data_IF_524553913788
#
_entry.id   IF_524553913788
#
_cell.length_a   1.000
_cell.length_b   1.000
_cell.length_c   1.000
_cell.angle_alpha   90.00
_cell.angle_beta   90.00
_cell.angle_gamma   90.00
#
_symmetry.space_group_name_H-M   'P 1'
#
loop_
_entity.id
_entity.type
_entity.pdbx_description
1 polymer ?
#
# COMPACT_ATOMS: atom_id res chain seq x y z
N UNK A 1 26.64 -2.63 -29.83
CA UNK A 1 24.96 -2.18 -29.79
C UNK A 1 24.36 -3.00 -28.44
N UNK A 2 23.73 -2.42 -27.12
CA UNK A 2 23.36 -3.06 -26.39
C UNK A 2 21.95 -3.03 -26.36
N UNK A 3 21.34 -4.40 -26.76
CA UNK A 3 19.50 -4.12 -26.42
C UNK A 3 19.21 -4.53 -25.15
N UNK A 4 19.10 -3.34 -24.46
CA UNK A 4 18.11 -3.20 -23.65
C UNK A 4 16.95 -4.23 -23.46
N UNK A 5 16.66 -5.44 -23.17
CA UNK A 5 15.30 -6.22 -22.88
C UNK A 5 14.87 -5.31 -22.22
N UNK A 6 13.37 -4.91 -22.81
CA UNK A 6 12.62 -4.16 -22.27
C UNK A 6 11.78 -5.54 -21.11
N UNK A 7 12.15 -5.04 -20.20
CA UNK A 7 11.66 -6.36 -19.06
C UNK A 7 10.43 -6.05 -18.83
N UNK A 8 9.64 -6.70 -19.42
CA UNK A 8 7.80 -7.04 -19.40
C UNK A 8 7.39 -7.45 -18.09
N UNK A 9 6.91 -6.32 -17.26
CA UNK A 9 6.41 -6.80 -15.39
C UNK A 9 5.59 -8.29 -15.63
N UNK A 10 6.20 -9.09 -14.85
CA UNK A 10 5.90 -10.71 -15.19
C UNK A 10 4.11 -10.34 -14.47
N UNK A 11 3.45 -9.29 -13.63
CA UNK A 11 2.61 -9.03 -13.56
C UNK A 11 1.93 -7.43 -13.67
N UNK A 12 1.00 -7.60 -14.10
CA UNK A 12 0.10 -6.47 -14.30
C UNK A 12 -0.03 -5.76 -12.77
N UNK A 13 -0.19 -4.44 -13.27
CA UNK A 13 -0.92 -3.39 -11.93
C UNK A 13 -2.05 -3.77 -11.05
N UNK A 14 -2.79 -4.73 -11.61
CA UNK A 14 -4.36 -5.03 -11.43
C UNK A 14 -4.09 -6.39 -10.34
N UNK A 15 -3.27 -7.26 -11.07
CA UNK A 15 -2.74 -8.07 -10.63
C UNK A 15 -2.16 -8.12 -9.33
N UNK A 16 -1.52 -7.47 -9.35
CA UNK A 16 -0.80 -7.18 -7.31
C UNK A 16 -1.74 -6.32 -6.95
N UNK A 17 -2.80 -5.82 -7.47
CA UNK A 17 -4.04 -4.98 -6.45
C UNK A 17 -4.40 -6.05 -6.05
N UNK A 18 -5.24 -7.17 -7.01
CA UNK A 18 -5.98 -8.12 -6.36
C UNK A 18 -5.22 -8.97 -5.85
N UNK A 19 -4.11 -9.32 -5.62
CA UNK A 19 -2.89 -10.09 -4.67
C UNK A 19 -2.89 -9.59 -3.53
N UNK A 20 -2.52 -8.18 -3.61
CA UNK A 20 -2.07 -7.47 -1.90
C UNK A 20 -3.43 -7.24 -1.12
N UNK A 21 -4.68 -7.23 -1.71
CA UNK A 21 -5.96 -7.01 -1.34
C UNK A 21 -6.45 -8.55 -0.44
N UNK A 22 -5.98 -9.60 -1.49
CA UNK A 22 -6.35 -10.78 -1.08
C UNK A 22 -5.55 -11.31 -0.04
N UNK A 23 -4.62 -11.20 0.18
CA UNK A 23 -3.78 -11.20 1.06
C UNK A 23 -3.55 -10.43 2.50
N UNK A 24 -4.46 -9.30 2.30
CA UNK A 24 -5.10 -8.39 3.40
C UNK A 24 -6.18 -9.36 3.71
N UNK A 25 -7.06 -9.49 3.07
CA UNK A 25 -8.25 -9.76 3.68
C UNK A 25 -8.31 -11.62 4.21
N UNK A 26 -7.28 -12.37 3.73
CA UNK A 26 -6.66 -13.38 4.23
C UNK A 26 -6.31 -13.06 5.71
N UNK A 27 -5.50 -12.55 5.82
CA UNK A 27 -4.93 -12.21 7.39
C UNK A 27 -6.03 -11.44 8.32
N UNK A 28 -7.12 -10.76 8.23
CA UNK A 28 -8.00 -10.31 9.12
C UNK A 28 -9.06 -11.23 9.19
N UNK A 29 -9.39 -12.15 8.37
CA UNK A 29 -10.31 -13.26 8.53
C UNK A 29 -9.72 -14.53 9.12
N UNK A 30 -8.50 -14.53 9.94
CA UNK A 30 -7.81 -15.74 10.41
C UNK A 30 -7.47 -14.68 11.92
N UNK A 31 -6.66 -13.83 11.77
CA UNK A 31 -6.26 -13.26 12.74
C UNK A 31 -7.50 -12.53 13.83
N UNK A 32 -8.31 -12.13 12.98
CA UNK A 32 -9.80 -11.17 13.95
C UNK A 32 -9.18 -10.03 14.46
N UNK A 33 -8.18 -9.28 13.45
CA UNK A 33 -7.98 -8.23 13.63
C UNK A 33 -8.81 -6.64 14.56
N UNK A 34 -8.04 -6.31 15.26
CA UNK A 34 -8.81 -4.65 15.47
C UNK A 34 -8.36 -3.54 14.75
N UNK A 35 -9.56 -2.72 14.72
CA UNK A 35 -9.80 -1.49 13.69
C UNK A 35 -8.28 -1.20 13.26
N UNK A 36 -7.43 -0.68 14.32
CA UNK A 36 -6.02 -0.26 14.22
C UNK A 36 -4.94 -0.88 13.45
N UNK A 37 -5.59 -2.31 13.44
CA UNK A 37 -4.67 -2.69 12.39
C UNK A 37 -5.26 -2.91 10.63
N UNK A 38 -6.35 -3.29 10.92
CA UNK A 38 -6.95 -3.07 9.50
C UNK A 38 -6.62 -1.59 8.96
N UNK A 39 -6.72 -0.26 9.77
CA UNK A 39 -6.30 0.65 9.39
C UNK A 39 -4.62 0.77 8.54
N UNK A 40 -3.97 0.07 9.72
CA UNK A 40 -2.58 -0.49 9.40
C UNK A 40 -2.89 -1.27 7.92
N UNK A 41 -3.17 -2.05 7.83
CA UNK A 41 -3.40 -3.12 6.64
C UNK A 41 -3.62 -2.28 5.20
N UNK A 42 -4.64 -1.27 5.19
CA UNK A 42 -5.06 -0.78 4.30
C UNK A 42 -3.80 0.40 3.85
N UNK A 43 -2.87 0.99 4.78
CA UNK A 43 -2.50 1.86 4.49
C UNK A 43 -0.94 1.09 3.83
N UNK A 44 -0.49 -0.08 4.78
CA UNK A 44 0.23 -0.73 4.19
C UNK A 44 -0.23 -1.35 2.33
N UNK A 45 -1.03 -1.30 2.08
CA UNK A 45 -1.67 -2.24 0.90
C UNK A 45 -1.85 -0.64 -0.25
N UNK A 46 -1.95 0.80 0.10
CA UNK A 46 -2.12 2.00 -0.43
C UNK A 46 -0.57 2.27 -1.08
N UNK A 47 0.08 1.83 0.47
CA UNK A 47 1.56 2.63 0.11
C UNK A 47 2.23 1.46 -0.88
N UNK A 48 1.83 0.38 -0.89
CA UNK A 48 2.34 -0.55 -2.33
C UNK A 48 1.74 -0.18 -3.22
N UNK A 49 0.56 -0.10 -3.43
CA UNK A 49 0.49 0.51 -4.75
C UNK A 49 0.62 1.69 -5.68
N UNK A 50 0.85 2.54 -4.20
CA UNK A 50 1.45 3.84 -4.81
C UNK A 50 2.62 3.95 -5.26
N UNK A 51 3.39 3.12 -4.49
CA UNK A 51 4.60 2.69 -5.10
C UNK A 51 5.26 1.47 -6.47
N UNK A 52 4.13 0.90 -6.65
CA UNK A 52 4.16 0.52 -7.98
C UNK A 52 3.92 1.74 -9.41
N UNK A 53 3.78 2.66 -9.25
CA UNK A 53 3.47 3.73 -9.92
C UNK A 53 4.55 4.71 -9.77
N UNK A 54 5.18 5.33 -8.37
CA UNK A 54 5.74 6.53 -7.73
C UNK A 54 6.98 5.60 -7.05
N UNK A 55 7.87 4.94 -7.43
CA UNK A 55 8.81 4.24 -6.73
C UNK A 55 9.71 5.13 -5.82
N UNK A 56 9.08 6.13 -6.28
CA UNK A 56 10.05 7.21 -4.84
C UNK A 56 8.92 7.77 -4.00
N UNK A 57 7.92 7.64 -3.99
CA UNK A 57 6.89 8.24 -2.99
C UNK A 57 7.59 7.74 -1.54
N UNK A 58 7.49 8.82 -0.89
CA UNK A 58 7.51 8.86 0.45
C UNK A 58 6.19 8.82 1.36
N UNK A 59 5.94 8.51 2.63
CA UNK A 59 4.95 8.41 3.49
C UNK A 59 3.90 9.69 2.87
N UNK A 60 4.52 10.73 3.45
CA UNK A 60 3.15 11.98 2.89
C UNK A 60 2.96 12.14 1.55
N UNK A 61 3.61 11.82 0.65
CA UNK A 61 2.65 11.43 -0.47
C UNK A 61 1.95 10.32 -0.25
N UNK A 62 2.22 9.03 0.22
CA UNK A 62 1.21 8.39 -0.05
C UNK A 62 -0.53 8.74 0.62
N UNK A 63 0.11 9.40 1.70
CA UNK A 63 -1.41 9.91 2.44
C UNK A 63 -1.82 10.94 1.53
N UNK A 64 -1.21 12.14 1.26
CA UNK A 64 -2.18 12.95 0.22
C UNK A 64 -2.73 12.35 -1.23
N UNK A 65 -1.83 11.26 -1.19
CA UNK A 65 -2.84 10.42 -2.62
C UNK A 65 -4.11 9.66 -2.34
N UNK A 66 -4.25 9.10 -1.04
CA UNK A 66 -4.91 7.81 -0.95
C UNK A 66 -5.83 7.97 0.17
N UNK A 67 -5.80 9.60 0.73
CA UNK A 67 -6.51 9.66 1.81
C UNK A 67 -6.70 10.83 1.94
N UNK A 68 -8.08 11.28 2.56
CA UNK A 68 -8.89 12.25 2.77
C UNK A 68 -8.28 13.31 4.24
N UNK A 69 -7.32 13.01 4.37
CA UNK A 69 -6.66 13.16 6.07
C UNK A 69 -5.06 13.53 5.67
N UNK A 70 -5.01 15.05 6.71
CA UNK A 70 -3.13 15.15 6.47
C UNK A 70 -2.37 14.21 6.63
N UNK A 71 -0.83 13.71 6.61
CA UNK A 71 0.01 12.93 7.24
C UNK A 71 0.43 13.05 9.00
N UNK A 72 0.06 13.75 9.16
CA UNK A 72 -0.17 14.24 10.89
C UNK A 72 -0.89 13.62 11.47
N UNK A 73 -2.59 13.61 11.04
CA UNK A 73 -3.69 13.26 11.13
C UNK A 73 -3.57 11.49 11.06
N UNK A 74 -2.94 10.87 9.71
CA UNK A 74 -2.88 9.81 9.69
C UNK A 74 -1.76 9.02 10.96
N UNK A 75 -0.76 9.94 10.99
CA UNK A 75 0.38 9.44 12.29
C UNK A 75 -0.33 9.35 13.07
N UNK A 76 -1.73 10.50 13.82
CA UNK A 76 -1.99 10.35 14.87
C UNK A 76 -3.00 8.78 15.36
N UNK A 77 -3.32 8.28 14.07
CA UNK A 77 -4.32 7.24 14.74
C UNK A 77 -3.41 5.93 15.31
N UNK A 78 -1.97 5.90 14.86
CA UNK A 78 -1.40 5.00 15.95
C UNK A 78 -0.75 5.69 16.75
N UNK A 79 -0.83 5.79 18.29
CA UNK A 79 -0.53 6.70 19.46
C UNK A 79 1.13 6.34 19.30
N UNK A 80 2.18 6.83 18.47
CA UNK A 80 3.11 7.29 18.52
C UNK A 80 3.54 7.98 19.65
N UNK A 81 3.97 7.62 20.78
CA UNK A 81 4.50 8.12 22.26
C UNK A 81 5.99 8.70 21.95
#
# INVERSE_FOLDING_TARGET
MVTSSVDTPRFTREQVKQAVNDGRDLVDRELRLADSDDDLLDLVVNAILTRLDNPEVDFDGVVEECYLASPATVRSWWHWS
#
